data_IF_136322116673
#
_entry.id   IF_136322116673
#
_cell.length_a   1.000
_cell.length_b   1.000
_cell.length_c   1.000
_cell.angle_alpha   90.00
_cell.angle_beta   90.00
_cell.angle_gamma   90.00
#
_symmetry.space_group_name_H-M   'P 1'
#
loop_
_entity.id
_entity.type
_entity.pdbx_description
1 polymer ?
#
# COMPACT_ATOMS: atom_id res chain seq x y z
N UNK A 1 -14.83 -9.65 -5.06
CA UNK A 1 -14.57 -9.12 -3.49
C UNK A 1 -13.02 -9.20 -3.43
N UNK A 2 -12.12 -7.97 -3.28
CA UNK A 2 -10.42 -8.40 -3.07
C UNK A 2 -10.56 -8.29 -1.99
N UNK A 3 -9.91 -9.48 -1.64
CA UNK A 3 -9.73 -10.38 0.05
C UNK A 3 -7.88 -9.24 0.06
N UNK A 4 -8.06 -9.51 1.25
CA UNK A 4 -6.62 -8.97 1.47
C UNK A 4 -5.12 -9.84 1.19
N UNK A 5 -4.52 -9.60 0.89
CA UNK A 5 -3.09 -9.85 0.77
C UNK A 5 -2.39 -10.05 1.74
N UNK A 6 -1.46 -11.17 2.60
CA UNK A 6 -1.59 -11.24 3.67
C UNK A 6 0.13 -11.79 3.45
N UNK A 7 0.58 -12.26 1.95
CA UNK A 7 2.04 -12.50 1.75
C UNK A 7 2.51 -10.77 1.81
N UNK A 8 1.66 -10.23 0.43
CA UNK A 8 2.64 -9.32 -0.15
C UNK A 8 1.85 -7.84 0.66
N UNK A 9 0.83 -7.56 1.60
CA UNK A 9 0.11 -6.49 2.06
C UNK A 9 -0.84 -5.58 1.44
N UNK A 10 -1.76 -5.14 1.89
CA UNK A 10 -3.00 -4.53 1.01
C UNK A 10 -3.79 -5.24 -0.25
N UNK A 11 -4.34 -4.93 -1.56
CA UNK A 11 -5.43 -5.35 -1.76
C UNK A 11 -5.66 -5.22 -3.12
N UNK A 12 -5.91 -6.10 -3.55
CA UNK A 12 -6.19 -6.61 -5.42
C UNK A 12 -4.83 -7.19 -5.91
N UNK A 13 -4.91 -7.09 -7.25
CA UNK A 13 -3.35 -7.72 -7.83
C UNK A 13 -2.85 -5.92 -8.74
N UNK A 14 -1.72 -6.50 -9.39
CA UNK A 14 -0.91 -5.14 -10.00
C UNK A 14 -2.14 -4.78 -11.13
N UNK A 15 -1.78 -3.97 -11.41
CA UNK A 15 -0.92 -2.72 -10.69
C UNK A 15 -1.20 -1.88 -9.85
N UNK A 16 -1.20 -2.27 -8.61
CA UNK A 16 -1.27 -2.35 -6.67
C UNK A 16 -1.51 -0.60 -6.19
N UNK A 17 -2.77 -0.31 -5.87
CA UNK A 17 -2.93 0.85 -5.26
C UNK A 17 -2.98 0.90 -3.99
N UNK A 18 -2.26 1.66 -3.33
CA UNK A 18 -2.46 2.34 -1.80
C UNK A 18 -3.89 2.70 -1.59
N UNK A 19 -4.63 1.62 -0.80
CA UNK A 19 -5.89 2.32 -0.47
C UNK A 19 -5.83 3.10 0.88
N UNK A 20 -5.46 4.11 0.70
CA UNK A 20 -5.55 5.28 2.08
C UNK A 20 -6.80 5.09 2.63
N UNK A 21 -8.05 4.82 1.71
CA UNK A 21 -9.35 5.36 2.81
C UNK A 21 -9.60 3.80 3.40
N UNK A 22 -8.48 2.61 3.16
CA UNK A 22 -9.39 1.30 3.59
C UNK A 22 -8.51 1.39 4.98
N UNK A 23 -6.90 1.73 4.61
CA UNK A 23 -6.00 1.58 5.55
C UNK A 23 -6.12 2.80 6.82
N UNK A 24 -6.92 3.73 6.73
CA UNK A 24 -7.36 5.11 7.13
C UNK A 24 -8.41 4.63 8.26
N UNK A 25 -9.62 3.70 7.78
CA UNK A 25 -10.73 3.36 8.60
C UNK A 25 -10.07 1.49 9.75
N UNK A 26 -9.17 1.13 9.28
CA UNK A 26 -8.48 0.09 9.69
C UNK A 26 -8.05 0.82 10.88
N UNK A 27 -7.33 1.50 10.79
CA UNK A 27 -6.10 2.38 11.65
C UNK A 27 -7.14 3.14 13.12
N UNK A 28 -8.52 3.44 12.35
CA UNK A 28 -9.66 4.22 13.31
C UNK A 28 -10.15 2.92 14.09
N UNK A 29 -10.86 1.26 13.59
CA UNK A 29 -10.81 0.66 13.89
C UNK A 29 -10.03 -0.32 15.17
N UNK A 30 -9.47 0.11 15.08
CA UNK A 30 -7.96 -0.16 15.83
C UNK A 30 -7.61 0.60 17.35
N UNK A 31 -8.26 1.83 17.08
CA UNK A 31 -7.88 2.82 17.95
C UNK A 31 -9.54 2.57 18.83
N UNK A 32 -10.79 2.01 18.52
CA UNK A 32 -11.81 0.92 18.97
C UNK A 32 -11.35 0.17 19.56
N UNK A 33 -10.10 -0.50 19.53
CA UNK A 33 -9.57 -2.04 20.11
C UNK A 33 -9.75 -3.46 19.19
N UNK A 34 -10.36 -2.86 17.71
CA UNK A 34 -9.78 -3.61 16.57
C UNK A 34 -8.80 -4.93 16.67
N UNK A 35 -7.84 -5.33 17.10
CA UNK A 35 -6.24 -5.83 16.86
C UNK A 35 -6.08 -6.47 15.45
N UNK A 36 -7.06 -6.89 14.92
CA UNK A 36 -6.57 -7.50 13.57
C UNK A 36 -6.72 -6.71 12.44
N UNK A 37 -7.93 -5.33 12.54
CA UNK A 37 -7.45 -4.74 11.77
C UNK A 37 -6.38 -3.67 12.42
N UNK A 38 -6.39 -3.68 13.21
CA UNK A 38 -4.70 -2.68 13.60
C UNK A 38 -3.51 -3.90 12.64
N UNK A 39 -3.26 -4.87 12.79
CA UNK A 39 -2.63 -5.82 11.79
C UNK A 39 -2.64 -5.75 10.60
N UNK A 40 -4.03 -5.26 10.26
CA UNK A 40 -3.98 -5.33 8.67
C UNK A 40 -3.46 -4.38 8.24
N UNK A 41 -3.78 -3.03 8.42
CA UNK A 41 -3.26 -1.45 8.48
C UNK A 41 -1.97 -1.75 8.46
N UNK A 42 -1.15 -2.00 9.81
CA UNK A 42 0.18 -1.68 10.12
C UNK A 42 0.85 -3.04 8.92
N UNK A 43 0.57 -3.77 8.97
CA UNK A 43 1.31 -4.92 7.50
C UNK A 43 0.92 -4.30 6.43
N UNK A 44 0.32 -3.40 5.75
CA UNK A 44 -0.35 -3.24 4.71
C UNK A 44 1.22 -1.68 4.08
N UNK A 45 0.93 -0.96 5.70
CA UNK A 45 1.33 0.18 5.26
C UNK A 45 3.51 -0.45 5.08
N UNK A 46 3.87 -1.35 6.37
CA UNK A 46 4.97 -1.57 6.68
C UNK A 46 5.54 -2.36 4.91
N UNK A 47 4.89 -3.02 4.46
CA UNK A 47 4.69 -3.58 2.90
C UNK A 47 5.07 -2.33 1.84
N UNK A 48 4.39 -1.39 2.01
CA UNK A 48 4.68 -0.64 0.95
C UNK A 48 5.78 0.36 1.52
N UNK A 49 6.12 0.83 2.71
CA UNK A 49 7.38 1.14 2.86
C UNK A 49 8.60 0.51 2.75
N UNK A 50 8.68 -0.79 2.68
CA UNK A 50 9.85 -1.19 2.93
C UNK A 50 10.02 -2.13 1.36
N UNK A 51 9.01 -2.11 0.77
CA UNK A 51 9.35 -1.75 -0.85
C UNK A 51 9.83 -0.62 -1.34
N UNK A 52 9.12 -0.54 -3.08
CA UNK A 52 10.21 0.60 -3.52
C UNK A 52 8.86 1.61 -4.07
N UNK A 53 8.19 1.78 -2.72
CA UNK A 53 7.00 2.65 -2.77
C UNK A 53 7.20 4.19 -1.76
N UNK A 54 8.11 3.97 -1.35
CA UNK A 54 8.52 5.04 -0.70
C UNK A 54 9.78 5.98 -0.67
N UNK A 55 9.44 6.94 -0.80
CA UNK A 55 10.55 7.72 -1.13
C UNK A 55 11.06 8.38 -0.72
N UNK A 56 12.72 7.62 -0.09
CA UNK A 56 14.08 8.12 0.83
C UNK A 56 14.01 9.82 1.09
N UNK A 57 14.16 10.49 -0.39
CA UNK A 57 15.08 11.44 -0.36
C UNK A 57 13.93 12.49 -0.32
N UNK A 58 12.76 12.67 -0.86
CA UNK A 58 11.75 13.63 -0.87
C UNK A 58 10.84 13.34 -0.33
N UNK A 59 10.39 12.16 0.03
CA UNK A 59 9.20 11.81 0.73
C UNK A 59 8.04 11.25 0.58
N UNK A 60 7.22 10.75 0.95
CA UNK A 60 5.92 10.87 0.67
C UNK A 60 6.07 8.90 -0.28
N UNK A 61 4.68 8.46 -0.98
CA UNK A 61 4.59 7.74 -1.62
C UNK A 61 4.24 7.51 -3.05
N UNK A 62 4.53 6.61 -3.55
CA UNK A 62 4.46 6.94 -5.36
C UNK A 62 2.91 6.10 -5.50
N UNK A 63 2.38 6.60 -6.31
CA UNK A 63 0.85 6.62 -6.56
C UNK A 63 0.30 4.81 -6.37
N UNK A 64 1.46 4.25 -7.41
CA UNK A 64 0.54 2.73 -7.22
C UNK A 64 2.16 2.56 -7.95
N UNK A 65 2.30 0.75 -7.68
CA UNK A 65 3.16 -0.37 -7.88
C UNK A 65 2.81 -1.07 -9.05
N UNK A 66 3.46 -1.25 -9.96
CA UNK A 66 3.58 -1.90 -11.18
C UNK A 66 3.29 -3.34 -11.34
N UNK A 67 3.92 -4.04 -9.54
CA UNK A 67 3.82 -5.35 -9.69
C UNK A 67 2.82 -5.67 -7.82
N UNK A 68 2.96 -6.93 -7.47
CA UNK A 68 2.16 -6.87 -6.07
C UNK A 68 2.72 -7.26 -5.40
N UNK A 69 4.12 -6.64 -5.19
CA UNK A 69 5.13 -7.10 -3.92
C UNK A 69 5.82 -5.40 -3.28
N UNK A 70 4.38 -4.45 -4.20
CA UNK A 70 5.28 -3.24 -4.20
C UNK A 70 6.37 -2.62 -4.47
N UNK A 71 7.57 -3.89 -5.20
CA UNK A 71 8.86 -3.19 -5.38
C UNK A 71 9.19 -2.31 -6.54
N UNK A 72 8.14 -2.25 -7.45
CA UNK A 72 8.68 -1.25 -8.60
C UNK A 72 7.19 -0.56 -8.96
N UNK A 73 7.87 0.88 -8.21
CA UNK A 73 6.77 2.16 -8.49
C UNK A 73 6.57 2.66 -9.66
N UNK A 74 5.49 2.63 -9.92
CA UNK A 74 5.19 3.48 -11.43
C UNK A 74 5.65 5.04 -11.48
N UNK A 75 7.04 4.81 -12.10
CA UNK A 75 7.15 6.42 -12.54
C UNK A 75 6.82 7.07 -13.63
N UNK A 76 5.70 7.67 -13.71
CA UNK A 76 5.24 8.65 -14.95
C UNK A 76 6.11 9.13 -15.79
N UNK A 77 6.70 8.80 -16.66
CA UNK A 77 7.74 9.78 -17.96
C UNK A 77 6.47 9.53 -19.13
N UNK A 78 5.69 10.44 -19.00
CA UNK A 78 4.92 10.67 -20.43
C UNK A 78 5.69 11.09 -21.08
N UNK A 79 6.35 10.73 -22.33
CA UNK A 79 7.05 11.65 -23.46
C UNK A 79 5.97 11.02 -24.57
N UNK A 80 4.80 11.69 -24.64
CA UNK A 80 3.50 11.86 -25.82
C UNK A 80 4.92 12.04 -26.55
N UNK A 81 4.75 11.19 -27.75
CA UNK A 81 5.02 11.33 -28.92
C UNK A 81 4.57 12.52 -29.71
#
# INVERSE_FOLDING_TARGET
DQQYDWDHGGWGSAPKFPQAMTIEFLLQLNLLGDQDAGEMAFHSLDQMAKGGMYDLIGGGFARYSVDNEWLVPHFEKMLYD
#
